data_IF_768239449152
#
_entry.id   IF_768239449152
#
_cell.length_a   1.000
_cell.length_b   1.000
_cell.length_c   1.000
_cell.angle_alpha   90.00
_cell.angle_beta   90.00
_cell.angle_gamma   90.00
#
_symmetry.space_group_name_H-M   'P 1'
#
loop_
_entity.id
_entity.type
_entity.pdbx_description
1 polymer ?
#
# COMPACT_ATOMS: atom_id res chain seq x y z
N UNK A 1 24.11 -4.90 10.64
CA UNK A 1 23.92 -4.43 9.42
C UNK A 1 22.83 -4.99 8.87
N UNK A 2 21.91 -5.43 9.67
CA UNK A 2 20.21 -5.09 9.14
C UNK A 2 19.49 -3.64 9.33
N UNK A 3 20.04 -3.22 10.62
CA UNK A 3 19.75 -2.12 10.89
C UNK A 3 20.16 -0.74 10.26
N UNK A 4 21.62 -1.25 10.33
CA UNK A 4 22.61 -0.03 8.64
C UNK A 4 21.62 -0.10 7.50
N UNK A 5 21.18 -1.00 7.31
CA UNK A 5 20.44 -1.17 6.10
C UNK A 5 18.99 -0.39 5.78
N UNK A 6 18.30 -0.78 7.18
CA UNK A 6 16.92 0.49 7.23
C UNK A 6 17.10 1.29 7.33
N UNK A 7 18.26 2.41 8.06
CA UNK A 7 18.58 3.68 7.58
C UNK A 7 18.75 3.73 6.51
N UNK A 8 19.87 2.76 5.59
CA UNK A 8 20.14 3.46 4.19
C UNK A 8 18.95 3.32 3.70
N UNK A 9 18.07 2.53 3.70
CA UNK A 9 17.06 2.47 2.27
C UNK A 9 15.90 3.71 3.00
N UNK A 10 15.69 3.73 4.01
CA UNK A 10 14.51 5.00 4.19
C UNK A 10 15.55 5.99 3.54
N UNK A 11 16.30 6.76 3.13
CA UNK A 11 16.48 7.61 2.39
C UNK A 11 16.27 6.99 0.94
N UNK A 12 16.71 6.13 0.43
CA UNK A 12 16.21 5.76 -0.93
C UNK A 12 15.24 6.17 -1.11
N UNK A 13 14.15 5.46 -0.34
CA UNK A 13 12.38 5.74 -0.31
C UNK A 13 11.64 7.22 -0.43
N UNK A 14 12.73 8.18 0.02
CA UNK A 14 12.67 9.43 -0.27
C UNK A 14 12.63 10.09 -1.79
N UNK A 15 13.96 9.07 -1.76
CA UNK A 15 14.75 9.51 -3.71
C UNK A 15 13.50 9.09 -4.66
N UNK A 16 13.13 7.82 -4.17
CA UNK A 16 12.21 7.39 -5.42
C UNK A 16 10.84 8.12 -5.21
N UNK A 17 10.14 8.78 -4.00
CA UNK A 17 8.91 8.76 -4.06
C UNK A 17 9.13 10.88 -4.77
N UNK A 18 10.56 11.18 -4.54
CA UNK A 18 10.56 12.67 -5.08
C UNK A 18 10.49 12.45 -6.70
N UNK A 19 10.90 11.21 -7.46
CA UNK A 19 11.03 10.59 -8.58
C UNK A 19 9.32 10.48 -9.21
N UNK A 20 8.82 9.88 -8.51
CA UNK A 20 7.54 9.00 -9.07
C UNK A 20 6.58 9.76 -8.78
N UNK A 21 5.70 9.95 -7.04
CA UNK A 21 4.90 10.49 -6.96
C UNK A 21 4.34 11.60 -7.09
N UNK A 22 4.86 12.35 -7.77
CA UNK A 22 4.67 13.90 -8.25
C UNK A 22 5.14 13.98 -9.51
N UNK A 23 5.36 12.92 -10.22
CA UNK A 23 5.74 13.07 -11.51
C UNK A 23 5.13 13.22 -12.47
N UNK A 24 4.68 14.12 -13.17
CA UNK A 24 3.48 14.67 -13.93
C UNK A 24 3.22 13.81 -15.24
N UNK A 25 4.48 13.21 -15.90
CA UNK A 25 4.37 12.30 -16.81
C UNK A 25 3.44 10.84 -16.36
N UNK A 26 3.86 10.93 -15.52
CA UNK A 26 3.64 9.57 -14.36
C UNK A 26 2.21 9.75 -14.14
N UNK A 27 1.57 10.43 -13.11
CA UNK A 27 0.25 10.79 -12.72
C UNK A 27 -0.55 10.88 -13.93
N UNK A 28 -0.57 11.37 -15.26
CA UNK A 28 -1.21 11.62 -16.52
C UNK A 28 -1.55 10.15 -17.00
N UNK A 29 -0.32 9.24 -17.12
CA UNK A 29 -0.42 7.95 -17.53
C UNK A 29 -1.03 7.00 -16.60
N UNK A 30 -1.35 6.99 -15.44
CA UNK A 30 -2.00 6.30 -14.29
C UNK A 30 -3.49 7.21 -13.86
N UNK A 31 -3.31 8.05 -13.46
CA UNK A 31 -4.69 8.78 -12.94
C UNK A 31 -6.14 8.35 -14.01
N UNK A 32 -7.21 8.15 -13.17
CA UNK A 32 -8.21 7.88 -13.56
C UNK A 32 -8.59 6.98 -14.33
N UNK A 33 -7.38 5.78 -14.61
CA UNK A 33 -7.62 4.16 -15.04
C UNK A 33 -7.83 3.13 -14.31
N UNK A 34 -8.35 2.26 -14.09
CA UNK A 34 -8.33 1.06 -13.96
C UNK A 34 -9.56 1.35 -12.79
N UNK A 35 -10.59 2.27 -12.46
CA UNK A 35 -11.38 2.84 -11.06
C UNK A 35 -12.04 1.41 -10.92
N UNK A 36 -11.75 0.94 -9.88
CA UNK A 36 -12.83 -0.33 -9.10
C UNK A 36 -13.53 -0.04 -7.57
N UNK A 37 -15.07 -0.31 -7.53
CA UNK A 37 -15.48 0.05 -6.60
C UNK A 37 -15.19 -0.48 -5.08
N UNK A 38 -15.59 -0.41 -4.15
CA UNK A 38 -15.99 -1.35 -3.31
C UNK A 38 -16.59 -2.70 -3.50
N UNK A 39 -17.76 -2.34 -3.73
CA UNK A 39 -18.62 -3.48 -3.85
C UNK A 39 -18.19 -4.72 -5.34
N UNK A 40 -17.83 -3.94 -6.78
CA UNK A 40 -16.69 -4.66 -7.35
C UNK A 40 -15.60 -5.42 -7.29
N UNK A 41 -14.73 -4.82 -6.70
CA UNK A 41 -13.40 -5.04 -5.81
C UNK A 41 -13.99 -6.54 -4.97
N UNK A 42 -15.16 -6.89 -4.11
CA UNK A 42 -15.54 -7.57 -3.35
C UNK A 42 -16.09 -8.69 -4.13
N UNK A 43 -17.33 -8.20 -5.55
CA UNK A 43 -17.78 -9.41 -6.17
C UNK A 43 -16.75 -10.14 -6.96
N UNK A 44 -15.55 -9.30 -7.36
CA UNK A 44 -14.46 -10.37 -8.21
C UNK A 44 -13.71 -10.93 -7.15
N UNK A 45 -13.82 -11.02 -5.99
CA UNK A 45 -12.63 -11.47 -5.11
C UNK A 45 -11.41 -10.97 -5.23
N UNK A 46 -10.96 -9.66 -5.26
CA UNK A 46 -9.92 -9.00 -5.36
C UNK A 46 -9.48 -8.35 -3.68
N UNK A 47 -8.08 -8.78 -3.74
CA UNK A 47 -7.46 -8.92 -2.06
C UNK A 47 -6.04 -7.60 -2.05
N UNK A 48 -5.92 -7.80 -0.98
CA UNK A 48 -4.77 -6.86 -0.62
C UNK A 48 -4.33 -5.42 -1.39
N UNK A 49 -3.70 -4.84 -1.93
CA UNK A 49 -3.91 -3.27 -1.98
C UNK A 49 -5.03 -2.90 -2.67
N UNK A 50 -5.41 -3.16 -3.80
CA UNK A 50 -6.72 -3.75 -4.74
C UNK A 50 -8.03 -3.33 -4.02
N UNK A 51 -7.98 -4.30 -2.91
CA UNK A 51 -9.39 -3.88 -1.91
C UNK A 51 -8.99 -2.33 -0.85
N UNK A 52 -7.61 -2.66 -0.84
CA UNK A 52 -7.71 -1.05 0.19
C UNK A 52 -7.84 -0.20 -0.71
N UNK A 53 -7.41 0.34 -1.68
CA UNK A 53 -7.33 1.50 -3.00
C UNK A 53 -8.92 1.64 -3.05
N UNK A 54 -9.47 0.57 -3.19
CA UNK A 54 -11.25 0.82 -3.54
C UNK A 54 -12.18 1.01 -1.98
N UNK A 55 -11.13 1.47 -0.85
CA UNK A 55 -11.95 2.14 0.08
C UNK A 55 -12.05 1.11 1.39
N UNK A 56 -11.79 -0.06 1.23
CA UNK A 56 -12.51 -1.58 1.63
C UNK A 56 -11.41 -1.13 2.77
N UNK A 57 -10.99 -1.21 4.20
CA UNK A 57 -10.06 -1.45 5.10
C UNK A 57 -9.92 -2.75 5.78
N UNK A 58 -9.33 -3.65 4.75
CA UNK A 58 -8.79 -4.80 5.24
C UNK A 58 -7.66 -5.59 4.99
N UNK A 59 -7.23 -6.25 5.76
CA UNK A 59 -5.77 -6.45 6.18
C UNK A 59 -5.64 -8.09 6.85
N UNK A 60 -5.27 -9.14 6.65
CA UNK A 60 -5.06 -10.38 7.11
C UNK A 60 -4.65 -10.26 8.51
N UNK A 61 -3.18 -8.92 8.29
CA UNK A 61 -2.39 -8.83 9.34
C UNK A 61 -3.01 -8.09 10.51
N UNK A 62 -4.15 -7.52 10.44
CA UNK A 62 -5.04 -7.17 10.97
C UNK A 62 -6.26 -7.68 11.82
N UNK A 63 -6.77 -8.88 10.84
CA UNK A 63 -8.08 -9.21 10.96
C UNK A 63 -7.83 -10.48 11.60
N UNK A 64 -6.54 -11.47 11.05
CA UNK A 64 -6.38 -12.45 11.52
C UNK A 64 -5.61 -12.61 12.87
N UNK A 65 -4.96 -11.63 12.64
CA UNK A 65 -4.07 -11.88 13.92
C UNK A 65 -3.17 -12.75 14.18
N UNK A 66 -2.43 -12.84 12.99
CA UNK A 66 -1.64 -14.14 13.04
C UNK A 66 -0.30 -13.88 13.61
N UNK A 67 1.13 -14.54 13.97
CA UNK A 67 2.29 -14.89 13.99
C UNK A 67 2.27 -13.27 15.29
N UNK A 68 2.62 -12.12 15.64
CA UNK A 68 3.12 -10.99 16.52
C UNK A 68 2.78 -10.16 15.75
N UNK A 69 1.82 -10.26 14.97
CA UNK A 69 1.55 -8.80 13.77
C UNK A 69 0.67 -7.14 14.96
N UNK A 70 -0.10 -8.42 16.44
CA UNK A 70 -0.76 -7.91 17.17
C UNK A 70 0.05 -7.10 18.49
N UNK A 71 0.95 -7.28 18.13
CA UNK A 71 2.52 -6.56 19.30
C UNK A 71 2.37 -5.29 19.05
N UNK A 72 2.13 -4.72 17.36
CA UNK A 72 2.52 -3.48 16.63
C UNK A 72 1.76 -3.02 16.54
N UNK A 73 1.77 -1.87 17.20
CA UNK A 73 0.78 -0.36 16.72
C UNK A 73 0.85 0.35 15.22
N UNK A 74 0.20 -0.31 14.31
CA UNK A 74 0.16 0.65 12.99
C UNK A 74 -1.35 0.31 12.63
N UNK A 75 -1.16 1.10 11.20
CA UNK A 75 -2.61 1.46 10.37
C UNK A 75 -2.97 1.01 8.99
N UNK A 76 -3.45 0.55 9.05
CA UNK A 76 -3.94 0.06 7.12
C UNK A 76 -3.96 1.44 6.34
N UNK A 77 -2.64 1.10 5.19
CA UNK A 77 -2.75 2.28 4.43
C UNK A 77 -4.09 2.48 3.62
#
# INVERSE_FOLDING_TARGET
KCLDFCDYFLTGIVEYQKLITRNHIFLERVEGIGIIGGEEAINWGLSGPMLRASGIKWDLRKVDHYECYDEFDWEIQ
#
